data_IF_883079469543
#
_entry.id   IF_883079469543
#
_cell.length_a   1.000
_cell.length_b   1.000
_cell.length_c   1.000
_cell.angle_alpha   90.00
_cell.angle_beta   90.00
_cell.angle_gamma   90.00
#
_symmetry.space_group_name_H-M   'P 1'
#
loop_
_entity.id
_entity.type
_entity.pdbx_description
1 polymer ?
#
# COMPACT_ATOMS: atom_id res chain seq x y z
N UNK A 1 20.13 23.26 -20.64
CA UNK A 1 19.99 22.17 -19.58
C UNK A 1 20.54 20.71 -20.23
N UNK A 2 21.36 20.05 -19.85
CA UNK A 2 22.15 18.89 -19.98
C UNK A 2 20.76 17.77 -20.07
N UNK A 3 20.72 17.11 -20.83
CA UNK A 3 19.29 16.02 -20.67
C UNK A 3 20.25 14.58 -19.67
N UNK A 4 19.82 14.89 -18.28
CA UNK A 4 20.31 13.56 -17.67
C UNK A 4 19.83 12.65 -18.39
N UNK A 5 20.08 11.22 -18.65
CA UNK A 5 19.71 10.09 -19.44
C UNK A 5 19.06 9.40 -18.16
N UNK A 6 18.29 8.54 -18.31
CA UNK A 6 17.65 7.62 -17.17
C UNK A 6 18.16 6.93 -15.99
N UNK A 7 19.31 6.34 -17.13
CA UNK A 7 20.63 5.88 -16.53
C UNK A 7 21.67 6.55 -15.49
N UNK A 8 21.91 7.69 -15.96
CA UNK A 8 22.21 8.78 -15.12
C UNK A 8 21.56 8.99 -13.62
N UNK A 9 20.39 9.48 -13.92
CA UNK A 9 19.09 9.70 -12.99
C UNK A 9 19.15 7.94 -12.12
N UNK A 10 19.30 7.13 -12.68
CA UNK A 10 19.12 6.16 -11.31
C UNK A 10 20.47 5.65 -10.35
N UNK A 11 21.48 5.94 -11.15
CA UNK A 11 22.70 6.45 -10.00
C UNK A 11 23.14 7.28 -9.22
N UNK A 12 22.45 8.74 -9.66
CA UNK A 12 21.99 9.47 -8.65
C UNK A 12 21.63 9.34 -7.98
N UNK A 13 20.52 8.58 -8.24
CA UNK A 13 19.35 8.39 -7.19
C UNK A 13 20.09 7.54 -6.35
N UNK A 14 20.39 6.20 -6.62
CA UNK A 14 21.05 5.21 -5.69
C UNK A 14 22.19 6.01 -4.75
N UNK A 15 22.95 7.14 -5.09
CA UNK A 15 24.27 7.85 -4.28
C UNK A 15 22.90 8.57 -3.35
N UNK A 16 22.44 9.49 -3.89
CA UNK A 16 21.46 10.41 -3.04
C UNK A 16 20.44 9.45 -1.38
N UNK A 17 20.54 8.57 -2.33
CA UNK A 17 19.27 7.31 -1.40
C UNK A 17 20.19 6.58 -0.46
N UNK A 18 21.13 6.92 -0.44
CA UNK A 18 22.24 6.19 0.53
C UNK A 18 21.98 3.96 0.12
N UNK A 19 22.24 4.30 -0.74
CA UNK A 19 22.47 3.06 -1.39
C UNK A 19 23.74 1.67 -1.71
N UNK A 20 24.71 2.96 -1.38
CA UNK A 20 26.01 2.67 -2.17
C UNK A 20 26.79 1.51 -1.02
N UNK A 21 26.21 0.71 0.30
CA UNK A 21 26.44 -0.34 0.89
C UNK A 21 26.22 -1.46 -0.36
N UNK A 22 25.58 -1.24 -1.15
CA UNK A 22 25.89 -2.78 -2.10
C UNK A 22 26.56 -2.57 -3.13
N UNK A 23 27.23 -3.65 -3.30
CA UNK A 23 28.37 -3.65 -4.12
C UNK A 23 28.07 -3.21 -5.36
N UNK A 24 29.09 -2.72 -6.29
CA UNK A 24 28.59 -2.35 -8.02
C UNK A 24 27.74 -3.78 -8.80
N UNK A 25 28.36 -5.11 -8.71
CA UNK A 25 26.99 -5.82 -9.29
C UNK A 25 25.89 -5.92 -9.25
N UNK A 26 25.52 -6.21 -7.42
CA UNK A 26 24.03 -5.85 -7.44
C UNK A 26 23.07 -4.77 -7.58
N UNK A 27 23.85 -3.32 -7.73
CA UNK A 27 23.64 -1.92 -8.04
C UNK A 27 23.13 -2.01 -9.53
N UNK A 28 24.21 -2.71 -10.09
CA UNK A 28 23.86 -2.45 -11.77
C UNK A 28 22.80 -3.30 -11.92
N UNK A 29 22.06 -4.41 -11.35
CA UNK A 29 21.30 -5.21 -11.56
C UNK A 29 19.87 -4.94 -11.12
N UNK A 30 19.81 -4.57 -9.93
CA UNK A 30 18.80 -3.70 -9.68
C UNK A 30 18.31 -2.32 -10.01
N UNK A 31 19.32 -1.54 -11.15
CA UNK A 31 19.22 -0.33 -12.00
C UNK A 31 18.58 -1.14 -13.39
N UNK A 32 19.00 -2.26 -13.85
CA UNK A 32 19.16 -2.76 -14.90
C UNK A 32 17.40 -3.44 -14.74
N UNK A 33 16.81 -3.49 -13.85
CA UNK A 33 15.64 -4.41 -13.60
C UNK A 33 14.67 -3.47 -13.42
N UNK A 34 14.64 -2.01 -12.83
CA UNK A 34 14.22 -0.61 -12.31
C UNK A 34 14.20 0.04 -14.15
N UNK A 35 15.29 0.12 -14.66
CA UNK A 35 15.16 0.64 -15.83
C UNK A 35 14.07 -0.48 -16.99
N UNK A 36 14.17 -1.47 -16.84
CA UNK A 36 13.46 -2.58 -17.81
C UNK A 36 11.97 -1.72 -18.06
N UNK A 37 11.21 -1.61 -16.83
CA UNK A 37 9.76 -1.02 -16.77
C UNK A 37 9.87 -0.11 -17.87
N UNK A 38 11.02 1.04 -18.29
CA UNK A 38 10.77 2.18 -18.79
C UNK A 38 10.77 1.14 -20.81
N UNK A 39 11.00 0.27 -20.74
CA UNK A 39 11.19 -0.60 -21.90
C UNK A 39 9.71 -0.87 -22.61
N UNK A 40 9.14 -0.40 -24.26
CA UNK A 40 7.86 -0.98 -24.71
C UNK A 40 7.88 -2.37 -24.58
N UNK A 41 6.53 -2.88 -24.33
CA UNK A 41 5.94 -3.93 -23.85
C UNK A 41 6.40 -4.48 -22.70
N UNK A 42 7.26 -3.98 -21.73
CA UNK A 42 7.19 -4.73 -20.18
C UNK A 42 6.61 -5.45 -19.61
N UNK A 43 6.45 -6.26 -19.32
CA UNK A 43 5.59 -7.54 -18.70
C UNK A 43 6.09 -8.08 -17.25
N UNK A 44 7.50 -7.79 -17.28
CA UNK A 44 7.94 -8.11 -15.74
C UNK A 44 8.82 -9.38 -15.50
N UNK A 45 8.48 -10.00 -16.92
CA UNK A 45 9.31 -11.67 -17.06
C UNK A 45 11.04 -11.46 -17.30
N UNK A 46 11.67 -12.19 -16.98
CA UNK A 46 13.01 -12.18 -16.95
C UNK A 46 13.43 -11.83 -18.09
N UNK A 47 12.65 -12.46 -19.27
CA UNK A 47 13.43 -11.33 -20.67
C UNK A 47 13.81 -10.12 -20.85
N UNK A 48 12.67 -9.45 -19.76
CA UNK A 48 12.59 -8.01 -20.71
C UNK A 48 13.73 -7.44 -19.57
N UNK A 49 13.94 -7.94 -18.59
CA UNK A 49 15.39 -7.65 -17.79
C UNK A 49 16.77 -7.76 -19.06
N UNK A 50 16.53 -9.13 -19.57
CA UNK A 50 18.01 -9.48 -20.28
C UNK A 50 17.67 -8.67 -21.60
N UNK A 51 16.74 -8.05 -21.90
CA UNK A 51 16.71 -7.29 -23.64
C UNK A 51 16.74 -5.24 -22.90
N UNK A 52 16.52 -5.14 -21.76
CA UNK A 52 17.48 -3.85 -20.82
C UNK A 52 18.89 -3.77 -20.75
N UNK A 53 19.56 -5.15 -20.62
CA UNK A 53 20.86 -5.18 -19.31
C UNK A 53 21.69 -6.01 -20.67
N UNK A 54 22.97 -5.80 -20.34
CA UNK A 54 24.05 -6.53 -20.73
C UNK A 54 23.89 -8.19 -20.42
N UNK A 55 23.21 -8.24 -19.49
CA UNK A 55 23.18 -9.90 -18.92
C UNK A 55 22.26 -10.72 -19.60
N UNK A 56 22.08 -11.88 -19.94
CA UNK A 56 21.25 -13.01 -20.00
C UNK A 56 19.80 -12.89 -18.95
N UNK A 57 18.99 -13.34 -19.72
CA UNK A 57 17.79 -13.49 -18.58
C UNK A 57 17.96 -14.74 -17.19
N UNK A 58 18.50 -15.41 -17.75
CA UNK A 58 19.19 -16.49 -16.17
C UNK A 58 19.61 -15.45 -15.12
N UNK A 59 20.51 -14.78 -15.50
CA UNK A 59 21.58 -13.97 -14.52
C UNK A 59 20.45 -13.19 -13.86
N UNK A 60 19.35 -12.75 -14.13
CA UNK A 60 18.43 -12.07 -13.38
C UNK A 60 17.75 -12.63 -12.49
N UNK A 61 17.17 -13.90 -12.91
CA UNK A 61 16.55 -15.06 -12.15
C UNK A 61 17.67 -15.45 -10.93
N UNK A 62 18.71 -15.72 -11.38
CA UNK A 62 19.47 -16.50 -10.60
C UNK A 62 19.87 -15.64 -9.10
N UNK A 63 19.95 -13.76 -9.64
CA UNK A 63 20.32 -12.82 -9.01
C UNK A 63 19.36 -12.40 -7.65
N UNK A 64 18.35 -12.55 -8.36
CA UNK A 64 16.86 -12.35 -7.53
C UNK A 64 16.89 -13.87 -6.55
N UNK A 65 16.99 -15.20 -6.94
CA UNK A 65 16.78 -16.03 -6.16
C UNK A 65 18.23 -16.77 -5.35
N UNK A 66 19.09 -16.29 -5.89
CA UNK A 66 20.26 -17.04 -5.11
C UNK A 66 21.65 -15.57 -4.95
N UNK A 67 21.22 -14.14 -5.28
CA UNK A 67 22.27 -13.66 -5.37
C UNK A 67 22.62 -13.29 -4.25
N UNK A 68 24.04 -12.91 -3.77
CA UNK A 68 24.26 -12.65 -2.46
C UNK A 68 24.67 -10.74 -2.39
N UNK A 69 23.48 -10.92 -1.76
CA UNK A 69 23.32 -8.80 -1.73
C UNK A 69 22.14 -8.82 -0.10
N UNK A 70 22.35 -7.69 0.08
CA UNK A 70 21.81 -7.13 1.78
C UNK A 70 20.13 -7.07 1.24
N UNK A 71 19.37 -7.72 0.93
CA UNK A 71 17.90 -7.34 1.51
C UNK A 71 17.40 -6.75 2.04
N UNK A 72 17.67 -7.22 3.06
CA UNK A 72 17.27 -6.62 4.33
C UNK A 72 17.29 -4.98 5.10
N UNK A 73 18.72 -5.01 4.16
CA UNK A 73 18.88 -3.42 4.62
C UNK A 73 18.79 -2.32 3.61
N UNK A 74 18.78 -3.12 2.15
CA UNK A 74 17.77 -2.67 1.64
C UNK A 74 16.24 -1.95 1.31
N UNK A 75 15.85 -2.98 2.46
CA UNK A 75 14.19 -2.92 2.93
C UNK A 75 14.09 -1.83 3.39
N UNK A 76 14.64 -1.97 4.69
CA UNK A 76 14.96 -0.90 5.98
C UNK A 76 15.18 0.64 5.59
N UNK A 77 16.20 0.72 4.60
CA UNK A 77 16.71 1.89 3.87
C UNK A 77 15.20 2.27 3.46
N UNK A 78 15.15 1.44 2.09
CA UNK A 78 13.74 2.03 1.48
C UNK A 78 12.41 2.08 2.11
N UNK A 79 12.32 2.01 3.28
CA UNK A 79 11.34 2.29 3.92
C UNK A 79 11.74 3.06 4.29
N UNK A 80 12.54 3.92 5.00
CA UNK A 80 13.27 5.27 5.89
C UNK A 80 13.13 5.75 5.18
N UNK A 81 13.99 6.44 3.84
CA UNK A 81 14.00 6.99 2.81
C UNK A 81 12.55 7.90 2.15
N UNK A 82 11.76 6.78 2.04
CA UNK A 82 10.58 6.89 1.59
C UNK A 82 9.57 7.46 2.64
N UNK A 83 9.24 7.41 4.09
CA UNK A 83 8.85 7.79 5.20
C UNK A 83 9.39 9.14 5.36
N UNK A 84 10.69 9.45 5.14
CA UNK A 84 11.50 10.76 5.50
C UNK A 84 10.93 11.48 4.41
N UNK A 85 11.16 10.84 2.76
CA UNK A 85 11.16 12.15 2.02
C UNK A 85 9.17 12.63 1.64
N UNK A 86 8.57 11.86 2.09
CA UNK A 86 7.01 12.21 2.42
C UNK A 86 6.70 12.73 4.06
N UNK A 87 7.45 12.82 4.51
CA UNK A 87 7.54 13.31 6.29
C UNK A 87 7.81 15.14 5.74
N UNK A 88 8.96 14.75 5.13
CA UNK A 88 9.28 16.40 4.82
C UNK A 88 8.41 17.26 4.46
N UNK A 89 7.69 16.55 2.63
CA UNK A 89 6.83 17.14 1.82
C UNK A 89 5.54 17.82 2.79
N UNK A 90 4.82 16.44 3.78
CA UNK A 90 4.37 17.24 4.48
C UNK A 90 4.07 17.89 5.62
N UNK A 91 5.06 18.16 6.24
CA UNK A 91 5.37 19.34 7.01
C UNK A 91 5.85 20.82 6.12
N UNK A 92 6.63 20.83 4.50
CA UNK A 92 6.67 21.69 4.13
C UNK A 92 5.27 22.10 3.76
N UNK A 93 4.37 21.73 2.90
CA UNK A 93 3.01 21.77 2.38
C UNK A 93 1.65 22.07 3.62
N UNK A 94 2.06 21.83 5.19
CA UNK A 94 1.15 21.69 5.95
C UNK A 94 0.15 21.11 5.82
N UNK A 95 0.37 19.60 5.22
CA UNK A 95 -1.05 18.61 4.92
C UNK A 95 -0.64 17.34 5.44
N UNK A 96 -1.75 16.80 5.93
CA UNK A 96 -1.91 15.33 6.94
C UNK A 96 -0.75 14.38 6.35
N UNK A 97 0.30 13.43 6.86
CA UNK A 97 0.41 11.94 6.89
C UNK A 97 -0.58 11.41 6.64
N UNK A 98 -0.62 10.74 5.42
CA UNK A 98 -1.21 9.33 5.46
C UNK A 98 -0.36 7.67 5.37
N UNK A 99 -1.23 6.56 5.82
CA UNK A 99 -0.24 5.43 6.18
C UNK A 99 -1.14 4.58 5.57
N UNK A 100 -1.51 4.02 4.38
CA UNK A 100 -2.42 3.27 3.78
C UNK A 100 -2.03 1.64 3.86
N UNK A 101 -3.09 1.08 4.59
CA UNK A 101 -2.33 -0.75 4.40
C UNK A 101 -3.96 -0.95 3.69
N UNK A 102 -3.29 -2.24 3.08
CA UNK A 102 -4.05 -3.12 2.20
C UNK A 102 -3.70 -4.50 1.49
N UNK A 103 -4.32 -5.55 1.29
CA UNK A 103 -3.96 -6.45 0.49
C UNK A 103 -4.07 -6.61 -0.93
N UNK A 104 -3.54 -7.47 -1.84
CA UNK A 104 -4.37 -8.26 -3.11
C UNK A 104 -3.66 -9.10 -3.11
N UNK A 105 -4.14 -9.96 -4.21
CA UNK A 105 -3.54 -11.17 -4.86
C UNK A 105 -3.86 -11.22 -5.96
N UNK A 106 -1.99 -12.01 -6.74
CA UNK A 106 -1.36 -12.19 -7.89
C UNK A 106 -2.36 -13.50 -8.14
N UNK A 107 -2.76 -13.42 -8.99
CA UNK A 107 -3.25 -14.71 -10.00
C UNK A 107 -1.93 -15.20 -10.04
N UNK A 108 -2.04 -16.58 -10.00
CA UNK A 108 -0.89 -17.73 -10.90
C UNK A 108 -1.44 -18.70 -11.44
N UNK A 109 -1.54 -19.53 -12.76
CA UNK A 109 -1.88 -21.40 -12.93
C UNK A 109 -1.52 -21.95 -12.22
N UNK A 110 -2.63 -22.63 -11.83
CA UNK A 110 -2.67 -23.69 -10.58
C UNK A 110 -1.73 -24.83 -11.50
N UNK A 111 -0.09 -25.40 -10.53
CA UNK A 111 0.51 -26.31 -11.24
C UNK A 111 -0.17 -27.30 -11.53
N UNK A 112 0.15 -28.46 -12.80
CA UNK A 112 -0.17 -29.52 -12.64
C UNK A 112 0.80 -30.54 -11.79
N UNK A 113 -0.74 -31.75 -11.53
CA UNK A 113 0.12 -32.95 -10.67
C UNK A 113 1.17 -33.13 -11.17
N UNK A 114 1.75 -33.00 -12.20
CA UNK A 114 3.24 -33.96 -12.90
C UNK A 114 4.44 -32.44 -12.80
N UNK A 115 4.06 -31.04 -12.52
CA UNK A 115 5.12 -30.38 -11.95
C UNK A 115 6.16 -30.77 -11.26
N UNK A 116 7.45 -30.81 -11.75
CA UNK A 116 8.76 -30.88 -11.16
C UNK A 116 9.12 -29.67 -10.19
N UNK A 117 8.83 -28.71 -10.63
CA UNK A 117 9.14 -27.44 -9.39
C UNK A 117 7.68 -26.41 -10.01
N UNK A 118 7.33 -26.60 -8.95
CA UNK A 118 5.59 -25.58 -9.02
C UNK A 118 6.02 -24.41 -8.12
N UNK A 119 5.37 -23.21 -8.04
CA UNK A 119 6.06 -21.80 -8.02
C UNK A 119 5.27 -21.96 -6.27
N UNK A 120 6.37 -21.59 -5.86
CA UNK A 120 6.77 -21.72 -4.20
C UNK A 120 5.65 -20.79 -3.76
N UNK A 121 5.31 -20.95 -1.98
CA UNK A 121 5.07 -19.77 -2.24
C UNK A 121 2.95 -19.18 -2.70
N UNK A 122 3.29 -19.77 -3.34
CA UNK A 122 1.34 -19.46 -3.62
C UNK A 122 0.37 -20.35 -3.29
N UNK A 123 -0.98 -20.22 -3.29
CA UNK A 123 -1.88 -21.13 -2.30
C UNK A 123 -2.98 -20.32 -3.29
N UNK A 124 -4.48 -21.20 -2.25
CA UNK A 124 -5.73 -20.10 -2.76
C UNK A 124 -5.87 -19.18 -1.82
N UNK A 125 -6.40 -18.36 -2.42
CA UNK A 125 -6.75 -17.08 -1.30
C UNK A 125 -8.19 -16.54 -2.53
N UNK A 126 -9.14 -15.88 -1.20
CA UNK A 126 -9.86 -15.43 -1.38
C UNK A 126 -9.81 -14.03 -2.61
N UNK A 127 -10.31 -13.72 -3.78
CA UNK A 127 -10.16 -12.55 -4.02
C UNK A 127 -11.59 -11.44 -4.41
N UNK A 128 -11.64 -10.49 -3.51
CA UNK A 128 -12.38 -9.37 -3.62
C UNK A 128 -12.96 -8.71 -4.44
N UNK A 129 -11.70 -8.63 -5.91
CA UNK A 129 -11.93 -8.09 -7.06
C UNK A 129 -12.69 -9.01 -8.24
N UNK A 130 -12.48 -10.39 -7.98
CA UNK A 130 -12.76 -11.17 -8.83
C UNK A 130 -14.13 -11.89 -7.83
N UNK A 131 -14.20 -11.84 -6.97
CA UNK A 131 -15.56 -12.48 -6.50
C UNK A 131 -15.29 -13.63 -5.99
N UNK A 132 -14.23 -14.75 -5.96
CA UNK A 132 -14.19 -15.95 -5.95
C UNK A 132 -12.71 -16.37 -5.64
N UNK A 133 -12.26 -17.80 -5.33
CA UNK A 133 -11.45 -17.85 -4.89
C UNK A 133 -10.31 -18.73 -5.73
N UNK A 134 -9.09 -17.66 -5.62
CA UNK A 134 -7.87 -17.95 -6.42
C UNK A 134 -6.80 -18.65 -6.61
N UNK A 135 -6.01 -19.12 -7.16
CA UNK A 135 -4.72 -19.50 -6.67
C UNK A 135 -3.40 -18.65 -7.29
N UNK A 136 -2.45 -18.33 -6.51
CA UNK A 136 -1.90 -17.08 -6.61
C UNK A 136 -1.28 -16.53 -5.23
N UNK A 137 -0.41 -15.51 -5.04
CA UNK A 137 0.35 -15.31 -4.15
C UNK A 137 -0.71 -14.08 -3.89
N UNK A 138 -0.92 -13.68 -1.90
CA UNK A 138 -1.47 -12.95 -1.98
C UNK A 138 -0.18 -11.87 -1.34
N UNK A 139 -0.57 -10.34 -1.56
CA UNK A 139 0.94 -9.65 -1.11
C UNK A 139 -0.05 -8.62 -0.33
N UNK A 140 0.94 -7.91 0.89
CA UNK A 140 0.94 -7.12 1.83
C UNK A 140 1.33 -5.99 1.32
N UNK A 141 0.63 -4.85 1.46
CA UNK A 141 1.52 -3.24 1.25
C UNK A 141 0.89 -2.48 2.35
N UNK A 142 1.72 -1.10 2.24
CA UNK A 142 1.80 -0.33 2.71
C UNK A 142 2.36 0.70 2.13
N UNK A 143 1.62 1.80 1.80
CA UNK A 143 1.89 2.70 1.10
C UNK A 143 1.52 4.25 2.15
N UNK A 144 3.30 5.16 2.01
CA UNK A 144 3.15 6.65 2.69
C UNK A 144 2.53 7.88 1.96
N UNK A 145 2.10 8.66 2.48
CA UNK A 145 1.26 9.73 1.09
C UNK A 145 0.98 11.12 2.24
N UNK A 146 0.71 12.20 1.31
CA UNK A 146 0.44 13.65 1.62
C UNK A 146 0.31 14.07 0.11
N UNK A 147 -0.96 15.05 0.48
CA UNK A 147 -1.97 15.50 -1.06
C UNK A 147 -1.66 14.72 -1.77
N UNK A 148 -1.46 14.59 -2.94
CA UNK A 148 -1.77 13.60 -3.99
C UNK A 148 0.25 13.18 -4.35
N UNK A 149 0.87 12.89 -3.37
CA UNK A 149 1.85 12.32 -3.45
C UNK A 149 1.86 10.96 -2.54
N UNK A 150 2.54 9.80 -3.05
CA UNK A 150 2.65 8.71 -2.44
C UNK A 150 3.35 7.69 -2.29
N UNK A 151 4.31 7.13 -1.70
CA UNK A 151 5.40 6.02 -2.35
C UNK A 151 5.18 4.89 -1.17
N UNK A 152 5.49 3.51 -2.33
CA UNK A 152 5.80 2.33 -1.75
C UNK A 152 6.65 2.19 -0.12
N UNK A 153 5.78 2.14 1.01
CA UNK A 153 6.75 2.00 1.79
C UNK A 153 7.12 0.62 2.18
N UNK A 154 5.87 -0.53 2.18
CA UNK A 154 6.20 -2.17 2.24
C UNK A 154 5.72 -2.73 1.02
N UNK A 155 6.10 -3.53 0.50
CA UNK A 155 5.44 -4.31 -0.56
C UNK A 155 5.65 -6.34 0.11
N UNK A 156 5.23 -7.27 0.28
CA UNK A 156 5.59 -8.01 0.95
C UNK A 156 4.85 -9.17 1.12
N UNK A 157 5.04 -10.59 0.69
CA UNK A 157 4.09 -11.89 0.63
C UNK A 157 3.52 -12.35 1.73
N UNK A 158 2.39 -12.21 1.77
CA UNK A 158 1.80 -13.32 2.99
C UNK A 158 2.58 -14.25 2.78
N UNK A 159 2.86 -15.17 3.91
CA UNK A 159 3.50 -16.55 4.30
C UNK A 159 3.51 -16.72 5.50
N UNK A 160 3.57 -17.88 6.13
CA UNK A 160 3.58 -18.22 7.63
C UNK A 160 4.47 -17.63 7.86
N UNK A 161 5.86 -17.47 7.24
CA UNK A 161 7.23 -17.23 8.09
C UNK A 161 6.96 -15.46 8.44
N UNK A 162 5.77 -14.64 7.82
CA UNK A 162 5.52 -13.08 7.93
C UNK A 162 4.31 -13.63 8.82
N UNK A 163 3.63 -14.52 9.46
CA UNK A 163 2.40 -14.84 10.03
C UNK A 163 1.32 -14.07 9.24
N UNK A 164 0.60 -13.74 10.46
CA UNK A 164 -1.16 -13.15 9.92
C UNK A 164 -1.07 -11.74 8.83
N UNK A 165 -1.59 -11.63 8.38
CA UNK A 165 -1.82 -10.35 7.94
C UNK A 165 -2.16 -8.95 9.08
N UNK A 166 -2.93 -9.44 10.27
CA UNK A 166 -2.30 -8.71 11.55
C UNK A 166 -1.17 -8.39 11.96
N UNK A 167 -0.48 -9.19 11.95
CA UNK A 167 1.28 -9.37 12.27
C UNK A 167 1.80 -8.61 11.68
N UNK A 168 1.68 -8.64 10.39
CA UNK A 168 2.30 -8.02 9.30
C UNK A 168 1.77 -6.31 9.42
N UNK A 169 1.12 -6.06 9.61
CA UNK A 169 0.39 -4.61 9.64
C UNK A 169 1.31 -4.23 11.17
N UNK A 170 1.35 -4.82 12.17
CA UNK A 170 1.72 -4.74 13.34
C UNK A 170 3.36 -4.75 13.29
N UNK A 171 4.21 -5.08 12.21
CA UNK A 171 5.51 -5.11 12.11
C UNK A 171 5.20 -3.66 11.67
N UNK A 172 4.62 -3.29 10.12
CA UNK A 172 4.56 -1.93 9.59
C UNK A 172 4.56 -0.93 10.64
N UNK A 173 3.43 -0.82 11.50
CA UNK A 173 3.44 -0.24 12.40
C UNK A 173 4.49 -0.19 13.32
N UNK A 174 4.94 -0.96 14.36
CA UNK A 174 5.99 -1.18 15.04
C UNK A 174 7.45 -0.25 13.74
N UNK A 175 7.95 -0.43 12.85
CA UNK A 175 8.93 -0.10 12.07
C UNK A 175 8.83 1.61 11.55
N UNK A 176 7.29 2.24 12.32
CA UNK A 176 7.59 3.77 11.95
C UNK A 176 7.98 4.61 12.91
N UNK A 177 8.21 5.54 12.84
CA UNK A 177 9.24 6.13 13.89
C UNK A 177 7.91 6.47 14.92
N UNK A 178 8.68 6.93 15.91
CA UNK A 178 7.73 7.53 17.22
C UNK A 178 6.63 9.05 17.03
N UNK A 179 5.64 9.03 17.90
CA UNK A 179 4.83 10.36 17.45
C UNK A 179 4.87 10.75 15.88
N UNK A 180 4.54 10.14 15.08
CA UNK A 180 4.58 10.58 13.66
C UNK A 180 3.63 11.90 13.68
N UNK A 181 2.05 11.63 14.60
CA UNK A 181 1.00 12.44 14.00
C UNK A 181 0.40 11.88 12.59
N UNK A 182 0.72 10.20 12.05
CA UNK A 182 0.12 10.04 10.91
C UNK A 182 -1.17 9.53 11.20
N UNK A 183 -2.28 9.65 10.43
CA UNK A 183 -3.38 8.87 10.16
C UNK A 183 -3.16 7.41 9.52
N UNK A 184 -3.20 6.68 9.89
CA UNK A 184 -3.37 5.17 9.87
C UNK A 184 -4.46 4.30 8.75
N UNK A 185 -4.87 4.60 7.85
CA UNK A 185 -6.06 4.07 6.69
C UNK A 185 -6.25 2.46 6.64
N UNK A 186 -7.39 1.98 6.93
CA UNK A 186 -7.51 1.14 6.38
C UNK A 186 -8.87 0.52 6.21
N UNK A 187 -9.27 -0.72 5.70
CA UNK A 187 -10.54 -1.61 5.32
C UNK A 187 -10.77 -2.26 7.08
N UNK A 188 -11.98 -3.01 6.73
CA UNK A 188 -12.83 -3.59 7.42
C UNK A 188 -12.08 -4.57 8.39
N UNK A 189 -11.28 -5.22 7.31
CA UNK A 189 -10.51 -6.78 7.64
C UNK A 189 -9.51 -6.33 9.03
N UNK A 190 -8.97 -5.13 9.11
CA UNK A 190 -7.64 -4.88 9.29
C UNK A 190 -7.86 -3.59 10.84
N UNK A 191 -9.28 -3.08 11.24
CA UNK A 191 -9.18 -2.54 11.88
C UNK A 191 -9.79 -3.37 12.97
N UNK A 192 -8.93 -3.51 14.05
CA UNK A 192 -9.16 -4.27 15.41
C UNK A 192 -8.25 -3.59 16.71
N UNK A 193 -8.44 -4.09 17.86
CA UNK A 193 -7.97 -3.09 18.71
C UNK A 193 -6.14 -3.61 19.02
N UNK A 194 -5.88 -4.54 18.86
CA UNK A 194 -4.47 -4.74 18.62
C UNK A 194 -3.76 -3.33 17.61
N UNK A 195 -4.40 -3.09 16.62
CA UNK A 195 -3.75 -2.28 15.62
C UNK A 195 -4.42 -0.69 16.32
N UNK A 196 -5.34 -0.60 16.93
CA UNK A 196 -5.47 0.36 17.30
C UNK A 196 -4.40 0.62 18.70
N UNK A 197 -3.98 -0.08 19.26
CA UNK A 197 -2.68 0.18 20.39
C UNK A 197 -1.85 0.56 19.36
N UNK A 198 -1.35 -0.31 18.68
CA UNK A 198 0.20 0.06 18.12
C UNK A 198 0.05 1.20 17.30
N UNK A 199 -1.33 1.71 17.14
CA UNK A 199 -1.03 3.18 16.07
C UNK A 199 -1.14 4.14 17.73
N UNK A 200 -2.02 3.84 18.95
CA UNK A 200 -1.80 4.49 19.60
C UNK A 200 0.10 4.75 19.96
N UNK A 201 0.53 3.84 20.36
CA UNK A 201 2.08 3.27 20.61
C UNK A 201 3.00 4.56 20.04
N UNK A 202 2.53 4.41 18.84
CA UNK A 202 3.13 4.97 17.93
C UNK A 202 2.93 6.60 17.55
N UNK A 203 2.00 7.10 18.25
CA UNK A 203 1.58 8.16 18.33
C UNK A 203 1.03 8.90 16.70
N UNK A 204 0.03 7.58 16.42
CA UNK A 204 -0.39 7.71 15.20
C UNK A 204 -2.34 7.89 15.47
N UNK A 205 -3.22 8.09 14.42
CA UNK A 205 -4.30 8.10 14.80
C UNK A 205 -4.57 6.68 13.92
N UNK A 206 -6.05 6.17 13.99
CA UNK A 206 -6.56 5.37 13.56
C UNK A 206 -7.87 5.87 12.47
N UNK A 207 -8.33 5.37 11.29
CA UNK A 207 -9.25 6.09 10.40
C UNK A 207 -9.28 4.50 9.91
N UNK A 208 -10.39 3.85 10.21
CA UNK A 208 -10.50 2.51 9.63
C UNK A 208 -11.98 1.95 9.30
N UNK A 209 -12.41 1.95 8.05
CA UNK A 209 -13.86 1.24 8.09
C UNK A 209 -13.98 0.06 8.63
N UNK A 210 -15.05 -0.05 9.34
CA UNK A 210 -15.30 -1.28 10.50
C UNK A 210 -16.84 -1.83 9.71
N UNK A 211 -16.78 -3.55 9.67
CA UNK A 211 -17.90 -4.32 9.83
C UNK A 211 -19.55 -3.81 10.43
N UNK A 212 -20.33 -3.93 9.74
CA UNK A 212 -21.68 -3.29 10.66
C UNK A 212 -22.32 -4.13 11.75
N UNK A 213 -21.61 -5.16 12.07
CA UNK A 213 -21.96 -6.04 13.26
C UNK A 213 -21.60 -5.65 14.34
N UNK A 214 -20.59 -4.26 13.79
CA UNK A 214 -19.48 -4.45 15.68
C UNK A 214 -20.39 -3.65 16.24
N UNK A 215 -20.06 -3.81 17.88
CA UNK A 215 -20.60 -3.93 19.10
C UNK A 215 -20.44 -2.41 19.63
N UNK A 216 -21.52 -1.51 19.69
CA UNK A 216 -21.01 -0.53 20.09
C UNK A 216 -21.93 0.04 21.64
N UNK A 217 -22.00 0.80 22.49
CA UNK A 217 -22.82 0.94 23.63
C UNK A 217 -23.37 2.29 24.17
N UNK A 218 -24.34 2.72 23.19
CA UNK A 218 -24.96 3.85 23.62
C UNK A 218 -25.49 3.96 24.69
N UNK A 219 -25.43 4.86 25.83
CA UNK A 219 -26.42 5.06 26.83
C UNK A 219 -25.96 3.75 27.48
N UNK A 220 -24.77 3.05 27.49
CA UNK A 220 -24.53 1.45 27.71
C UNK A 220 -25.62 0.39 27.28
N UNK A 221 -25.88 0.81 26.62
CA UNK A 221 -26.88 -0.82 26.05
C UNK A 221 -25.43 -1.22 25.08
N UNK A 222 -25.54 -2.70 24.84
CA UNK A 222 -25.03 -3.29 23.80
C UNK A 222 -26.01 -3.79 22.46
N UNK A 223 -25.25 -2.68 21.79
CA UNK A 223 -26.53 -2.79 20.24
C UNK A 223 -24.74 -2.92 19.21
N UNK A 224 -25.25 -2.93 17.86
CA UNK A 224 -24.65 -3.41 16.84
C UNK A 224 -24.71 -2.35 15.71
N UNK A 225 -23.85 -1.71 14.92
CA UNK A 225 -23.54 -0.49 14.35
C UNK A 225 -24.84 -0.31 13.53
N UNK A 226 -25.11 -1.54 13.16
CA UNK A 226 -26.20 -1.78 12.06
C UNK A 226 -27.76 -1.75 12.54
N UNK A 227 -27.87 -2.82 14.07
CA UNK A 227 -28.97 -2.30 14.58
C UNK A 227 -29.71 -0.84 15.25
N UNK A 228 -27.91 0.18 15.79
CA UNK A 228 -28.21 1.29 16.42
C UNK A 228 -28.80 2.25 14.68
N UNK A 229 -28.03 1.88 13.45
CA UNK A 229 -28.40 3.10 12.58
C UNK A 229 -29.60 2.76 12.52
N UNK A 230 -30.35 1.63 12.45
CA UNK A 230 -32.10 1.42 11.98
C UNK A 230 -32.98 1.63 13.02
N UNK A 231 -32.57 2.09 14.51
CA UNK A 231 -33.60 2.14 15.41
C UNK A 231 -33.22 4.18 15.49
N UNK A 232 -32.40 4.70 14.87
CA UNK A 232 -32.23 6.51 14.61
C UNK A 232 -33.36 6.63 13.62
N UNK A 233 -33.71 7.64 14.59
CA UNK A 233 -34.63 9.04 13.49
C UNK A 233 -33.92 9.26 12.61
N UNK A 234 -34.36 9.50 10.97
CA UNK A 234 -33.70 10.24 10.03
C UNK A 234 -33.01 11.40 9.83
N UNK A 235 -34.38 12.02 10.92
CA UNK A 235 -33.24 13.11 11.85
C UNK A 235 -32.65 13.43 12.70
N UNK A 236 -31.51 12.47 12.84
CA UNK A 236 -30.28 12.14 13.44
C UNK A 236 -29.43 12.05 13.20
N UNK A 237 -29.58 12.50 11.49
CA UNK A 237 -28.31 12.57 10.22
C UNK A 237 -28.25 13.82 9.78
N UNK A 238 -27.45 14.05 10.10
CA UNK A 238 -26.39 15.04 8.72
C UNK A 238 -25.53 14.93 7.95
N UNK A 239 -26.12 16.22 6.76
CA UNK A 239 -25.12 15.98 5.64
C UNK A 239 -24.35 16.42 5.52
N UNK A 240 -23.25 15.60 5.12
CA UNK A 240 -21.78 15.89 5.31
C UNK A 240 -21.15 15.47 3.59
N UNK A 241 -20.58 16.65 3.33
CA UNK A 241 -20.08 16.65 1.28
C UNK A 241 -18.54 16.24 1.36
N UNK A 242 -18.16 15.06 0.45
CA UNK A 242 -16.97 15.12 0.44
C UNK A 242 -16.64 14.58 -0.96
N UNK A 243 -15.81 15.65 -1.30
CA UNK A 243 -15.69 15.03 -3.30
C UNK A 243 -16.40 15.14 -3.94
N UNK A 244 -17.62 16.06 -3.78
CA UNK A 244 -18.48 16.46 -4.06
C UNK A 244 -19.86 15.43 -3.68
N UNK A 245 -19.71 14.61 -3.30
CA UNK A 245 -20.75 13.53 -2.99
C UNK A 245 -21.31 13.44 -1.82
N UNK A 246 -22.70 13.69 -1.22
CA UNK A 246 -23.02 13.87 0.06
C UNK A 246 -23.92 13.02 0.71
N UNK A 247 -23.51 12.40 1.92
CA UNK A 247 -23.64 11.34 2.99
C UNK A 247 -24.29 11.98 3.66
N UNK A 248 -25.08 11.43 4.59
CA UNK A 248 -26.10 11.32 5.43
C UNK A 248 -25.32 10.64 6.83
N UNK A 249 -24.51 11.18 7.42
CA UNK A 249 -23.57 11.04 9.23
C UNK A 249 -24.47 11.02 10.13
N UNK A 250 -24.46 9.87 11.04
CA UNK A 250 -24.99 10.09 12.10
C UNK A 250 -23.05 9.84 12.90
N UNK A 251 -23.23 10.29 14.08
CA UNK A 251 -21.81 10.53 14.83
C UNK A 251 -21.80 9.91 15.91
N UNK A 252 -21.06 8.87 16.46
CA UNK A 252 -21.27 8.08 17.79
C UNK A 252 -19.75 8.62 18.44
N UNK A 253 -19.92 8.71 19.65
CA UNK A 253 -18.50 8.66 20.29
C UNK A 253 -19.14 8.38 21.67
N UNK A 254 -17.84 7.52 22.14
CA UNK A 254 -17.71 6.29 23.02
C UNK A 254 -17.25 5.09 23.08
N UNK A 255 -17.39 4.01 23.83
CA UNK A 255 -17.13 2.74 23.90
C UNK A 255 -17.46 1.98 22.66
N UNK A 256 -16.41 0.89 22.19
CA UNK A 256 -17.25 -0.11 21.60
C UNK A 256 -16.33 -1.30 22.22
N UNK A 257 -16.77 -2.77 21.86
CA UNK A 257 -16.58 -3.98 22.34
C UNK A 257 -14.56 -3.80 22.08
N UNK A 258 -14.42 -4.03 23.29
CA UNK A 258 -12.45 -4.08 23.23
C UNK A 258 -11.56 -2.69 23.07
N UNK A 259 -12.85 -1.57 22.83
CA UNK A 259 -12.21 -0.57 22.68
C UNK A 259 -12.44 0.97 23.69
N UNK A 260 -12.16 0.79 24.65
CA UNK A 260 -12.68 1.88 25.58
C UNK A 260 -13.53 3.80 25.18
N UNK A 261 -12.94 3.65 23.98
CA UNK A 261 -13.65 5.30 23.61
C UNK A 261 -13.14 5.34 21.68
N UNK A 262 -13.79 5.81 20.99
CA UNK A 262 -13.69 6.17 20.13
C UNK A 262 -14.76 7.19 19.18
N UNK A 263 -14.28 7.63 18.31
CA UNK A 263 -15.75 8.19 17.41
C UNK A 263 -15.63 6.98 16.24
N UNK A 264 -16.76 7.02 15.57
CA UNK A 264 -17.80 6.09 14.98
C UNK A 264 -18.69 6.72 13.83
N UNK A 265 -18.49 6.84 12.81
CA UNK A 265 -19.08 7.06 11.57
C UNK A 265 -20.45 6.43 11.36
N UNK A 266 -21.34 6.53 11.33
CA UNK A 266 -22.58 5.50 10.78
C UNK A 266 -22.68 6.64 9.82
N UNK A 267 -22.70 6.23 8.65
CA UNK A 267 -22.68 6.86 6.77
C UNK A 267 -23.35 6.05 5.56
N UNK A 268 -24.38 6.97 5.45
CA UNK A 268 -24.93 6.25 4.13
C UNK A 268 -24.81 7.70 2.70
N UNK A 269 -24.72 7.27 1.94
CA UNK A 269 -25.03 7.85 0.68
C UNK A 269 -26.31 8.26 0.57
N UNK A 270 -26.24 10.03 0.28
CA UNK A 270 -27.65 10.60 0.66
C UNK A 270 -28.98 10.18 -0.63
N UNK A 271 -28.58 9.46 -1.13
CA UNK A 271 -29.02 8.77 -2.17
C UNK A 271 -30.43 7.20 -2.05
N UNK A 272 -29.06 6.69 -0.91
CA UNK A 272 -29.70 5.71 -0.34
C UNK A 272 -29.61 5.31 0.86
N UNK A 273 -29.81 6.49 1.84
CA UNK A 273 -30.35 6.53 3.07
C UNK A 273 -31.04 6.13 3.69
N UNK A 274 -30.91 4.80 4.87
CA UNK A 274 -31.68 4.11 5.58
C UNK A 274 -31.76 2.83 4.23
N UNK A 275 -30.96 2.27 3.73
CA UNK A 275 -31.00 1.19 2.92
C UNK A 275 -30.20 0.31 3.12
N UNK A 276 -30.18 -0.80 4.41
CA UNK A 276 -29.54 -1.85 4.98
C UNK A 276 -27.97 -1.69 4.31
N UNK A 277 -27.92 -2.45 3.26
CA UNK A 277 -26.94 -2.72 2.09
C UNK A 277 -26.26 -0.98 1.93
N UNK A 278 -26.65 -0.07 2.14
CA UNK A 278 -25.47 1.23 1.88
C UNK A 278 -25.09 1.69 2.89
N UNK A 279 -25.14 1.31 4.17
CA UNK A 279 -24.70 1.37 5.51
C UNK A 279 -22.84 1.31 5.35
N UNK A 280 -22.27 2.17 5.56
CA UNK A 280 -20.98 2.42 6.12
C UNK A 280 -20.22 2.87 7.68
N UNK A 281 -19.82 2.16 8.02
CA UNK A 281 -19.50 2.64 9.09
C UNK A 281 -17.61 2.73 9.22
N UNK A 282 -17.03 3.51 10.03
CA UNK A 282 -16.02 3.96 9.86
C UNK A 282 -15.62 4.38 11.25
N UNK A 283 -14.41 4.57 11.63
CA UNK A 283 -13.75 3.89 13.10
C UNK A 283 -12.57 5.60 13.30
N UNK A 284 -12.67 6.38 13.99
CA UNK A 284 -11.75 7.01 14.17
C UNK A 284 -10.86 7.23 15.22
N UNK A 285 -9.76 7.45 15.84
CA UNK A 285 -9.12 7.31 17.10
C UNK A 285 -9.28 9.06 17.41
N UNK A 286 -9.56 9.59 16.65
CA UNK A 286 -8.88 11.26 16.68
C UNK A 286 -9.85 11.73 17.00
N UNK A 287 -11.01 11.90 18.62
CA UNK A 287 -12.01 12.91 18.27
C UNK A 287 -11.89 13.98 17.99
N UNK A 288 -11.26 14.79 17.60
CA UNK A 288 -10.84 16.28 17.61
C UNK A 288 -11.26 16.15 15.91
N UNK A 289 -11.28 15.75 15.08
CA UNK A 289 -11.91 15.52 14.08
C UNK A 289 -13.21 15.47 13.44
N UNK A 290 -13.77 16.81 12.52
CA UNK A 290 -14.62 16.90 12.15
C UNK A 290 -15.21 15.40 11.55
N UNK A 291 -16.87 15.31 11.12
CA UNK A 291 -17.00 14.31 10.57
C UNK A 291 -16.84 14.37 9.06
N UNK A 292 -16.66 15.47 8.51
CA UNK A 292 -16.62 16.09 7.04
C UNK A 292 -15.16 15.42 7.11
N UNK A 293 -13.99 16.40 7.66
CA UNK A 293 -12.14 15.66 8.03
C UNK A 293 -12.49 13.79 8.37
N UNK A 294 -12.91 13.40 8.87
CA UNK A 294 -12.53 11.57 8.88
C UNK A 294 -13.32 11.35 7.71
N UNK A 295 -14.00 11.40 6.84
CA UNK A 295 -14.37 11.18 5.39
C UNK A 295 -13.95 11.52 4.63
N UNK A 296 -12.87 12.44 4.58
CA UNK A 296 -11.56 13.07 3.75
C UNK A 296 -10.70 12.57 3.71
N UNK A 297 -10.41 12.24 4.82
CA UNK A 297 -8.71 11.56 4.98
C UNK A 297 -9.19 10.06 4.68
N UNK A 298 -10.40 9.31 5.40
CA UNK A 298 -10.56 8.32 4.40
C UNK A 298 -10.34 8.01 3.54
N UNK A 299 -10.83 9.05 2.31
CA UNK A 299 -10.93 8.64 1.25
C UNK A 299 -9.45 8.51 0.53
N UNK A 300 -8.40 8.95 1.10
CA UNK A 300 -7.16 8.56 1.14
C UNK A 300 -6.89 7.31 0.89
N UNK A 301 -7.33 6.47 1.48
CA UNK A 301 -7.17 4.68 1.40
C UNK A 301 -7.29 4.31 0.31
N UNK A 302 -7.93 4.96 -0.94
CA UNK A 302 -7.92 4.79 -2.06
C UNK A 302 -7.09 4.57 -3.04
N UNK A 303 -5.88 5.79 -2.34
CA UNK A 303 -4.26 5.65 -3.00
C UNK A 303 -3.71 4.32 -3.15
N UNK A 304 -3.84 3.17 -2.18
CA UNK A 304 -3.02 1.59 -1.98
C UNK A 304 -4.07 1.10 -3.53
N UNK A 305 -5.26 1.36 -3.62
CA UNK A 305 -5.49 0.44 -5.03
C UNK A 305 -5.27 1.20 -6.32
N UNK A 306 -5.05 2.36 -6.00
CA UNK A 306 -4.51 3.19 -7.28
C UNK A 306 -2.67 2.46 -7.62
N UNK A 307 -2.00 2.51 -6.16
CA UNK A 307 -0.72 1.73 -6.67
C UNK A 307 -0.81 0.10 -7.00
N UNK A 308 -1.72 -0.69 -6.24
CA UNK A 308 -1.60 -1.87 -6.77
C UNK A 308 -2.16 -1.87 -8.35
N UNK A 309 -3.04 -1.25 -9.11
CA UNK A 309 -3.43 -1.16 -10.26
C UNK A 309 -2.18 -0.72 -11.26
N UNK A 310 -1.69 0.37 -10.75
CA UNK A 310 -0.33 0.63 -11.22
C UNK A 310 0.76 -0.18 -11.60
N UNK A 311 1.63 -0.92 -10.66
CA UNK A 311 2.32 -2.17 -10.44
C UNK A 311 1.91 -3.37 -11.28
N UNK A 312 0.53 -3.98 -11.12
CA UNK A 312 0.07 -4.78 -11.75
C UNK A 312 0.36 -4.08 -13.30
N UNK A 313 0.08 -3.32 -14.03
CA UNK A 313 -0.08 -2.42 -14.68
C UNK A 313 1.25 -2.17 -15.61
N UNK A 314 2.10 -1.69 -15.36
CA UNK A 314 3.00 -1.18 -15.45
C UNK A 314 4.30 -1.94 -14.66
N UNK A 315 4.18 -2.31 -13.62
CA UNK A 315 5.68 -2.86 -13.04
C UNK A 315 5.56 -4.48 -13.23
N UNK A 316 4.82 -5.04 -14.35
CA UNK A 316 4.63 -6.75 -14.26
C UNK A 316 4.22 -7.57 -13.33
N UNK A 317 3.80 -6.71 -12.21
CA UNK A 317 3.39 -7.82 -10.33
C UNK A 317 1.90 -8.46 -11.05
N UNK A 318 1.55 -8.50 -12.08
CA UNK A 318 0.52 -9.32 -12.82
C UNK A 318 1.10 -10.48 -13.73
N UNK A 319 1.99 -10.41 -14.43
CA UNK A 319 2.31 -11.27 -15.50
C UNK A 319 4.21 -11.44 -14.91
N UNK A 320 4.63 -11.25 -13.86
CA UNK A 320 6.03 -12.18 -13.22
C UNK A 320 6.19 -13.17 -13.08
N UNK A 321 7.68 -13.93 -13.07
CA UNK A 321 7.65 -15.19 -13.72
C UNK A 321 8.58 -15.85 -12.97
N UNK A 322 8.85 -15.63 -11.87
CA UNK A 322 9.56 -16.37 -10.89
C UNK A 322 9.43 -17.37 -10.12
N UNK A 323 10.02 -18.51 -9.99
CA UNK A 323 9.00 -19.73 -9.31
C UNK A 323 9.95 -19.56 -7.79
N UNK A 324 10.79 -19.24 -7.26
CA UNK A 324 11.40 -19.60 -6.02
C UNK A 324 10.90 -18.46 -5.06
N UNK A 325 10.33 -18.49 -3.61
CA UNK A 325 10.01 -17.33 -2.92
C UNK A 325 10.80 -16.26 -2.70
N UNK A 326 11.74 -16.91 -2.62
CA UNK A 326 12.62 -15.51 -2.28
C UNK A 326 13.22 -14.90 -3.25
N UNK A 327 13.14 -14.95 -4.70
CA UNK A 327 12.84 -14.17 -6.08
C UNK A 327 11.67 -13.51 -6.01
N UNK A 328 10.42 -13.93 -5.65
CA UNK A 328 9.66 -12.58 -5.75
C UNK A 328 9.21 -11.98 -4.41
N UNK A 329 9.83 -12.39 -3.39
CA UNK A 329 10.18 -11.30 -1.82
C UNK A 329 11.05 -10.10 -2.28
N UNK A 330 12.38 -10.46 -3.29
CA UNK A 330 12.91 -9.43 -3.84
C UNK A 330 12.42 -8.66 -5.05
N UNK A 331 11.92 -9.60 -5.46
CA UNK A 331 11.36 -8.64 -6.75
C UNK A 331 10.20 -7.46 -6.05
N UNK A 332 9.38 -8.45 -5.00
CA UNK A 332 8.60 -7.09 -4.49
C UNK A 332 9.43 -5.82 -3.88
N UNK A 333 10.00 -5.68 -3.62
CA UNK A 333 11.54 -5.36 -3.04
C UNK A 333 11.56 -3.86 -4.05
N UNK A 334 12.37 -4.90 -5.38
CA UNK A 334 12.54 -3.84 -6.36
C UNK A 334 11.88 -3.30 -7.09
N UNK A 335 10.70 -3.97 -7.12
CA UNK A 335 8.93 -2.83 -7.49
C UNK A 335 8.63 -1.83 -6.51
N UNK A 336 8.99 -2.11 -5.22
CA UNK A 336 9.00 -0.52 -3.85
C UNK A 336 9.85 0.11 -3.98
N UNK A 337 11.49 -0.60 -4.64
CA UNK A 337 12.22 0.48 -4.88
C UNK A 337 11.58 1.53 -6.14
N UNK A 338 12.06 0.54 -7.23
CA UNK A 338 11.37 1.48 -8.63
C UNK A 338 10.14 2.36 -8.48
N UNK A 339 9.16 2.20 -7.84
CA UNK A 339 8.34 3.07 -7.60
C UNK A 339 8.86 4.44 -6.77
N UNK A 340 9.40 4.51 -6.10
CA UNK A 340 10.45 5.53 -5.35
C UNK A 340 11.34 6.24 -6.27
N UNK A 341 12.28 5.60 -7.19
CA UNK A 341 12.80 6.01 -8.24
C UNK A 341 11.62 6.61 -9.21
N UNK A 342 10.78 6.51 -9.75
CA UNK A 342 9.80 7.02 -10.76
C UNK A 342 9.38 7.98 -10.02
N UNK A 343 9.27 8.10 -8.95
CA UNK A 343 8.06 9.47 -7.92
C UNK A 343 9.30 10.39 -7.63
N UNK A 344 10.64 9.87 -7.33
CA UNK A 344 11.48 10.90 -6.54
C UNK A 344 12.72 10.97 -7.41
N UNK A 345 13.10 9.95 -8.02
CA UNK A 345 14.67 9.99 -8.86
C UNK A 345 15.13 10.92 -9.94
N UNK A 346 13.92 11.95 -10.44
CA UNK A 346 13.91 12.66 -11.71
C UNK A 346 13.99 14.23 -10.94
N UNK A 347 14.90 14.55 -9.62
CA UNK A 347 14.87 15.81 -9.54
C UNK A 347 13.85 16.45 -8.71
N UNK A 348 12.54 15.99 -9.08
CA UNK A 348 11.37 16.70 -8.42
C UNK A 348 10.90 15.48 -8.31
N UNK A 349 9.46 16.03 -7.02
CA UNK A 349 8.52 14.70 -6.49
C UNK A 349 7.31 14.76 -7.54
N UNK A 350 6.94 13.58 -8.05
CA UNK A 350 5.79 13.30 -8.96
C UNK A 350 4.86 12.24 -8.89
N UNK A 351 3.53 12.09 -8.94
CA UNK A 351 2.84 11.07 -9.13
C UNK A 351 3.86 9.59 -10.20
N UNK A 352 3.76 9.08 -9.52
CA UNK A 352 4.08 7.66 -10.06
C UNK A 352 4.46 7.54 -11.52
N UNK A 353 3.01 7.50 -12.07
CA UNK A 353 2.64 7.21 -13.81
C UNK A 353 3.54 8.40 -14.16
N UNK A 354 3.67 9.62 -13.91
CA UNK A 354 3.96 10.87 -14.27
C UNK A 354 5.02 10.59 -14.83
N UNK A 355 6.35 10.42 -13.31
CA UNK A 355 7.88 9.80 -13.23
C UNK A 355 7.98 8.70 -14.32
N UNK A 356 6.95 7.88 -14.26
CA UNK A 356 7.48 6.83 -15.28
C UNK A 356 7.35 6.87 -16.97
N UNK A 357 6.30 7.84 -17.10
CA UNK A 357 6.11 8.27 -18.56
C UNK A 357 7.46 9.12 -18.75
N UNK A 358 7.92 10.14 -18.05
CA UNK A 358 9.09 10.64 -18.00
C UNK A 358 10.16 9.80 -18.63
N UNK A 359 10.40 9.21 -17.39
CA UNK A 359 12.08 8.11 -17.84
C UNK A 359 11.68 7.12 -19.30
N UNK A 360 10.08 6.75 -19.54
CA UNK A 360 9.75 6.25 -20.65
C UNK A 360 10.36 6.97 -21.97
N UNK A 361 9.83 8.38 -21.77
CA UNK A 361 10.23 9.07 -22.82
C UNK A 361 11.45 9.36 -23.65
N UNK A 362 12.28 9.79 -22.15
CA UNK A 362 13.72 10.02 -21.81
C UNK A 362 14.74 8.53 -22.48
N UNK A 363 13.81 7.20 -22.35
CA UNK A 363 14.13 6.04 -22.64
C UNK A 363 14.82 5.74 -24.33
N UNK A 364 13.51 6.29 -24.73
CA UNK A 364 13.32 6.02 -25.89
C UNK A 364 14.27 6.92 -26.71
N UNK A 365 14.54 7.91 -26.14
CA UNK A 365 15.43 9.30 -26.84
C UNK A 365 16.85 9.12 -26.38
N UNK A 366 17.22 7.92 -25.91
CA UNK A 366 18.79 7.56 -25.28
C UNK A 366 19.24 6.34 -25.88
#
# INVERSE_FOLDING_TARGET
MEIITPREQIRKFFFEKHLEFLTSVPQQRLQEIILSSCMKGHSGKMSDYGECGPAHRTTYGHFLAKGKWDDKRLEETQKRESFQTVSELSRRDGTPLFISIDDTVLPKTVPSSKAKRPTQGAGWHYSHLEGKVVYGHQVHAAIVGTGDTSLCYSLKRCCPENGTKIDMTLEILRSLPNQTGAYILMDSWYTNPSVLDACQEKGCHLIGAMKTNRILFPEGKRTSASDLAASLDPGCFHPVTVKGRTYMVYRYEGPLNKIDHAVVLLSYPAAAMGRKCALRVFLCSDSTLSDETILEYYSHRWTIEVLFRAHKRYMGLKSFMVRAAKALDRLLLVVALAHFFFSCGLGHIVPFHIGLHLCRTAFVNS
#
